data_IF_680440415596
#
_entry.id   IF_680440415596
#
_cell.length_a   1.000
_cell.length_b   1.000
_cell.length_c   1.000
_cell.angle_alpha   90.00
_cell.angle_beta   90.00
_cell.angle_gamma   90.00
#
_symmetry.space_group_name_H-M   'P 1'
#
loop_
_entity.id
_entity.type
_entity.pdbx_description
1 polymer ?
#
# COMPACT_ATOMS: atom_id res chain seq x y z
N UNK A 1 -9.08 18.09 3.96
CA UNK A 1 -10.82 17.83 3.97
C UNK A 1 -10.46 17.01 4.90
N UNK A 2 -10.49 17.04 6.32
CA UNK A 2 -10.35 15.88 7.49
C UNK A 2 -12.09 15.15 7.25
N UNK A 3 -11.60 13.57 6.46
CA UNK A 3 -12.64 13.24 6.53
C UNK A 3 -12.85 12.44 8.07
N UNK A 4 -14.30 13.04 8.63
CA UNK A 4 -14.57 12.41 10.13
C UNK A 4 -14.97 10.94 10.09
N UNK A 5 -13.83 9.96 10.71
CA UNK A 5 -14.38 8.63 10.96
C UNK A 5 -15.32 9.25 12.00
N UNK A 6 -16.70 8.90 11.48
CA UNK A 6 -17.61 8.70 12.04
C UNK A 6 -17.82 7.39 12.81
N UNK A 7 -17.23 7.53 14.44
CA UNK A 7 -17.31 6.62 15.09
C UNK A 7 -18.98 6.48 15.66
N UNK A 8 -19.78 5.90 15.93
CA UNK A 8 -21.17 5.69 16.38
C UNK A 8 -21.04 4.85 17.62
N UNK A 9 -21.39 5.91 18.83
CA UNK A 9 -21.04 5.19 19.83
C UNK A 9 -23.03 5.01 19.96
N UNK A 10 -22.81 3.98 20.64
CA UNK A 10 -24.03 3.46 21.41
C UNK A 10 -23.86 4.11 22.60
N UNK A 11 -25.92 4.30 23.07
CA UNK A 11 -26.25 4.78 24.09
C UNK A 11 -25.80 3.59 25.10
N UNK A 12 -25.61 4.19 26.35
CA UNK A 12 -25.02 3.07 27.65
C UNK A 12 -26.06 2.15 28.18
N UNK A 13 -27.74 2.28 27.28
CA UNK A 13 -29.13 1.39 27.70
C UNK A 13 -28.70 0.41 26.06
N UNK A 14 -27.93 0.50 25.29
CA UNK A 14 -28.21 -0.40 24.46
C UNK A 14 -27.74 -1.22 24.53
N UNK A 15 -28.34 -2.80 24.14
CA UNK A 15 -28.32 -3.94 23.95
C UNK A 15 -26.67 -4.52 24.21
N UNK A 16 -25.97 -3.78 22.95
CA UNK A 16 -24.41 -3.74 23.40
C UNK A 16 -23.83 -2.56 23.44
N UNK A 17 -24.35 -1.63 24.97
CA UNK A 17 -23.44 -0.32 24.67
C UNK A 17 -21.88 -1.26 25.35
N UNK A 18 -21.59 0.19 24.60
CA UNK A 18 -19.79 0.38 24.46
C UNK A 18 -19.29 -0.59 22.62
N UNK A 19 -20.01 -0.92 21.78
CA UNK A 19 -19.84 -1.25 20.61
C UNK A 19 -19.76 0.54 19.85
N UNK A 20 -18.28 0.10 19.21
CA UNK A 20 -17.84 1.19 18.58
C UNK A 20 -17.71 0.62 17.02
N UNK A 21 -18.84 1.15 16.10
CA UNK A 21 -18.93 0.92 14.87
C UNK A 21 -17.96 1.73 14.17
N UNK A 22 -17.09 1.19 13.08
CA UNK A 22 -16.27 2.10 12.21
C UNK A 22 -16.62 1.79 10.49
N UNK A 23 -16.01 2.59 9.90
CA UNK A 23 -16.39 2.46 8.76
C UNK A 23 -15.07 2.07 7.57
N UNK A 24 -14.56 1.24 7.24
CA UNK A 24 -13.01 1.23 6.50
C UNK A 24 -13.36 1.77 5.08
N UNK A 25 -12.46 2.62 4.43
CA UNK A 25 -11.84 3.70 3.12
C UNK A 25 -11.57 2.30 2.46
N UNK A 26 -12.26 1.36 1.75
CA UNK A 26 -11.45 0.47 1.13
C UNK A 26 -10.50 1.69 -0.22
N UNK A 27 -11.32 2.35 -0.82
CA UNK A 27 -10.81 3.79 -1.53
C UNK A 27 -9.35 4.00 -1.51
N UNK A 28 -9.09 4.07 -0.35
CA UNK A 28 -7.62 4.65 0.45
C UNK A 28 -6.65 3.62 0.48
N UNK A 29 -6.99 2.22 0.38
CA UNK A 29 -6.13 1.01 0.44
C UNK A 29 -5.75 0.86 -0.54
N UNK A 30 -4.31 0.94 -1.14
CA UNK A 30 -3.56 0.46 -2.37
C UNK A 30 -4.10 -0.81 -2.66
N UNK A 31 -4.21 -0.85 -3.99
CA UNK A 31 -4.68 -2.47 -4.75
C UNK A 31 -3.72 -3.17 -4.17
N UNK A 32 -2.56 -3.40 -3.47
CA UNK A 32 -1.97 -4.53 -3.31
C UNK A 32 -2.41 -4.89 -2.03
N UNK A 33 -2.37 -3.94 -0.89
CA UNK A 33 -3.51 -4.22 0.70
C UNK A 33 -4.54 -4.82 0.30
N UNK A 34 -5.42 -4.91 -0.65
CA UNK A 34 -6.86 -5.47 -1.24
C UNK A 34 -6.75 -6.85 -1.56
N UNK A 35 -6.91 -7.78 -0.90
CA UNK A 35 -7.08 -9.18 -1.50
C UNK A 35 -8.94 -10.02 -1.88
N UNK A 36 -9.25 -9.73 -2.51
CA UNK A 36 -10.47 -9.79 -2.67
C UNK A 36 -10.94 -11.26 -3.29
N UNK A 37 -11.18 -12.33 -2.62
CA UNK A 37 -11.89 -13.36 -2.60
C UNK A 37 -13.23 -13.72 -3.56
N UNK A 38 -14.22 -12.69 -3.64
CA UNK A 38 -15.24 -12.45 -4.49
C UNK A 38 -15.05 -10.81 -4.54
N UNK A 39 -15.01 -10.67 -6.17
CA UNK A 39 -15.24 -9.11 -7.01
C UNK A 39 -16.34 -9.22 -7.69
N UNK A 40 -17.15 -8.65 -7.76
CA UNK A 40 -18.63 -8.24 -8.15
C UNK A 40 -19.32 -9.52 -8.22
N UNK A 41 -19.84 -10.03 -7.39
CA UNK A 41 -20.43 -11.47 -7.45
C UNK A 41 -19.49 -12.54 -8.14
N UNK A 42 -18.15 -12.57 -8.92
CA UNK A 42 -17.61 -13.40 -9.18
C UNK A 42 -16.30 -13.85 -8.28
N UNK A 43 -16.17 -15.19 -7.79
CA UNK A 43 -15.38 -15.85 -7.28
C UNK A 43 -13.76 -15.45 -7.94
N UNK A 44 -12.48 -14.95 -7.10
CA UNK A 44 -11.65 -15.15 -7.72
C UNK A 44 -10.77 -16.59 -7.22
N UNK A 45 -10.01 -16.90 -8.76
CA UNK A 45 -9.21 -18.45 -8.83
C UNK A 45 -8.21 -18.28 -7.58
N UNK A 46 -8.49 -19.25 -7.44
CA UNK A 46 -7.11 -19.59 -5.75
C UNK A 46 -6.00 -19.51 -6.15
N UNK A 47 -5.20 -19.54 -7.18
CA UNK A 47 -4.09 -19.23 -8.33
C UNK A 47 -3.72 -18.09 -7.49
N UNK A 48 -4.70 -17.02 -8.38
CA UNK A 48 -4.56 -15.54 -8.20
C UNK A 48 -4.54 -14.83 -6.66
N UNK A 49 -5.52 -15.45 -6.02
CA UNK A 49 -5.12 -15.29 -4.49
C UNK A 49 -3.54 -15.58 -3.72
N UNK A 50 -3.29 -16.80 -3.91
CA UNK A 50 -2.52 -16.90 -3.04
C UNK A 50 -1.28 -16.44 -4.00
N UNK A 51 -0.86 -16.24 -4.91
CA UNK A 51 0.06 -15.43 -5.58
C UNK A 51 -0.28 -13.35 -4.65
N UNK A 52 -1.18 -12.95 -4.59
CA UNK A 52 -1.34 -11.77 -4.29
C UNK A 52 -0.88 -11.52 -2.68
N UNK A 53 -1.29 -13.23 -1.95
CA UNK A 53 -1.04 -13.40 -0.38
C UNK A 53 0.47 -13.10 -0.69
N UNK A 54 1.31 -13.85 -1.40
CA UNK A 54 2.82 -14.13 -1.45
C UNK A 54 3.38 -12.67 -1.71
N UNK A 55 3.11 -11.92 -2.60
CA UNK A 55 3.58 -11.19 -2.77
C UNK A 55 3.33 -9.82 -1.62
N UNK A 56 2.89 -9.90 -0.64
CA UNK A 56 2.40 -8.73 0.14
C UNK A 56 2.89 -9.50 1.87
N UNK A 57 3.45 -11.02 2.09
CA UNK A 57 3.88 -11.67 3.12
C UNK A 57 5.23 -11.14 3.91
N UNK A 58 5.98 -10.52 2.88
CA UNK A 58 7.03 -10.08 3.58
C UNK A 58 7.13 -8.77 4.11
N UNK A 59 5.57 -8.04 4.28
CA UNK A 59 5.30 -6.95 5.06
C UNK A 59 4.99 -7.54 6.92
N UNK A 60 4.21 -8.72 6.42
CA UNK A 60 3.83 -9.55 8.04
C UNK A 60 4.73 -9.27 9.22
N UNK A 61 5.74 -9.11 8.97
CA UNK A 61 7.04 -8.59 9.99
C UNK A 61 7.12 -7.38 10.32
N UNK A 62 6.69 -6.70 9.42
CA UNK A 62 7.00 -4.76 9.26
C UNK A 62 6.37 -3.57 10.11
N UNK A 63 6.64 -3.40 10.60
CA UNK A 63 6.21 -2.02 11.69
C UNK A 63 5.26 -1.90 10.65
N UNK A 64 4.19 -0.95 11.09
CA UNK A 64 3.14 -0.28 11.18
C UNK A 64 3.17 0.51 10.18
N UNK A 65 4.21 1.66 10.33
CA UNK A 65 4.17 2.94 9.57
C UNK A 65 5.06 2.59 8.44
N UNK A 66 5.99 1.46 7.97
CA UNK A 66 7.13 0.92 7.38
C UNK A 66 5.98 -0.05 5.89
N UNK A 67 4.88 -0.97 6.51
CA UNK A 67 4.03 -0.99 5.53
C UNK A 67 3.50 -0.50 5.22
N UNK A 68 3.09 0.75 5.79
CA UNK A 68 2.32 1.92 4.90
C UNK A 68 3.46 2.49 3.70
N UNK A 69 4.92 2.74 4.10
CA UNK A 69 5.59 3.02 3.21
C UNK A 69 5.26 2.73 2.03
N UNK A 70 5.90 1.19 2.29
CA UNK A 70 5.93 0.20 1.07
C UNK A 70 5.24 0.52 0.70
N UNK A 71 3.68 0.28 0.87
CA UNK A 71 2.77 -0.01 0.63
C UNK A 71 2.71 1.30 -1.07
N UNK A 72 2.34 2.37 -0.35
CA UNK A 72 2.36 3.62 -1.08
C UNK A 72 3.72 3.72 -1.94
N UNK A 73 4.78 3.05 -1.89
CA UNK A 73 6.37 3.53 -2.82
C UNK A 73 5.57 2.36 -3.57
N UNK A 74 4.61 1.18 -3.36
CA UNK A 74 4.40 0.08 -4.46
C UNK A 74 3.74 -0.11 -5.47
N UNK A 75 2.30 0.99 -4.52
CA UNK A 75 1.43 1.63 -5.55
C UNK A 75 2.05 2.63 -6.63
N UNK A 76 2.63 3.66 -6.49
CA UNK A 76 3.22 4.79 -7.36
C UNK A 76 4.37 3.95 -8.13
N UNK A 77 4.82 2.46 -7.99
CA UNK A 77 5.55 1.87 -8.99
C UNK A 77 4.08 1.39 -10.04
N UNK A 78 3.51 1.18 -8.94
CA UNK A 78 2.46 0.30 -10.55
C UNK A 78 1.65 1.81 -10.99
N UNK A 79 1.34 2.73 -10.81
CA UNK A 79 1.43 3.59 -11.70
C UNK A 79 2.12 4.12 -13.19
N UNK A 80 3.18 3.46 -12.49
CA UNK A 80 4.07 3.81 -13.85
C UNK A 80 3.27 2.62 -15.22
N UNK A 81 3.29 2.77 -16.00
CA UNK A 81 2.50 1.98 -17.02
C UNK A 81 3.38 1.19 -17.17
N UNK A 82 4.41 1.69 -17.68
CA UNK A 82 5.62 0.77 -18.14
C UNK A 82 6.10 -0.40 -17.35
N UNK A 83 6.85 -1.21 -18.01
CA UNK A 83 7.80 -2.25 -16.83
C UNK A 83 8.96 -1.76 -16.52
N UNK A 84 9.99 -1.00 -17.32
CA UNK A 84 10.71 -0.54 -17.15
C UNK A 84 10.59 0.82 -16.00
N UNK A 85 10.85 1.18 -15.59
CA UNK A 85 10.94 2.85 -14.80
C UNK A 85 12.44 3.05 -14.55
N UNK A 86 12.38 4.40 -14.09
CA UNK A 86 13.83 5.21 -13.72
C UNK A 86 13.43 5.58 -12.03
N UNK A 87 14.55 6.02 -11.43
CA UNK A 87 14.23 7.15 -9.80
C UNK A 87 13.87 7.93 -10.27
N UNK A 88 13.73 8.63 -11.22
CA UNK A 88 13.29 9.90 -11.65
C UNK A 88 11.84 9.92 -11.74
N UNK A 89 11.09 8.91 -12.39
CA UNK A 89 10.09 8.99 -12.11
C UNK A 89 9.43 8.33 -11.05
N UNK A 90 9.86 7.95 -10.40
CA UNK A 90 9.57 7.54 -8.95
C UNK A 90 9.28 8.91 -7.78
N UNK A 91 10.44 9.42 -8.47
CA UNK A 91 10.20 11.14 -7.46
C UNK A 91 9.64 12.53 -8.24
N UNK A 92 8.77 12.01 -8.93
CA UNK A 92 7.38 12.72 -9.15
C UNK A 92 6.40 12.54 -8.29
N UNK A 93 6.38 11.29 -7.74
CA UNK A 93 5.38 11.40 -6.60
C UNK A 93 5.65 11.89 -5.30
N UNK A 94 6.78 12.50 -4.64
CA UNK A 94 7.31 13.13 -4.09
C UNK A 94 6.43 13.77 -3.40
N UNK A 95 5.53 14.72 -3.53
CA UNK A 95 4.79 15.48 -3.05
C UNK A 95 3.38 14.85 -2.62
N UNK A 96 3.14 13.91 -3.48
CA UNK A 96 2.10 12.69 -3.04
C UNK A 96 2.35 11.96 -1.67
N UNK A 97 3.76 11.34 -1.61
CA UNK A 97 4.25 11.22 -0.85
C UNK A 97 4.37 11.42 0.84
N UNK A 98 4.56 12.82 0.22
CA UNK A 98 4.74 14.03 1.37
C UNK A 98 3.43 13.96 1.76
N UNK A 99 2.12 14.62 1.23
CA UNK A 99 0.93 14.99 1.63
C UNK A 99 0.43 13.37 3.02
N UNK A 100 0.66 12.33 2.18
CA UNK A 100 0.43 11.19 2.64
C UNK A 100 1.29 10.93 4.49
N UNK A 101 2.48 11.03 4.37
CA UNK A 101 3.54 11.13 5.52
C UNK A 101 4.25 12.33 6.04
N UNK A 102 2.91 13.13 6.48
CA UNK A 102 3.71 14.65 6.75
C UNK A 102 4.46 14.48 7.94
N UNK A 103 5.18 13.61 9.01
CA UNK A 103 6.47 14.17 9.55
C UNK A 103 7.66 13.44 8.87
N UNK A 104 7.59 12.81 7.52
CA UNK A 104 8.63 12.49 7.29
C UNK A 104 9.25 13.93 6.19
N UNK A 105 10.88 13.94 6.75
CA UNK A 105 11.04 15.15 5.78
C UNK A 105 12.39 15.15 4.83
N UNK A 106 12.37 13.43 5.00
CA UNK A 106 13.49 13.05 4.20
C UNK A 106 12.66 11.93 2.81
N UNK A 107 11.54 12.41 2.40
CA UNK A 107 10.63 11.33 1.09
C UNK A 107 11.71 10.82 0.16
N UNK A 108 12.69 11.38 -0.21
CA UNK A 108 13.18 11.01 -1.77
C UNK A 108 14.02 9.50 -1.00
N UNK A 109 15.04 10.16 0.74
CA UNK A 109 16.13 8.83 0.90
C UNK A 109 14.81 7.97 1.23
N UNK A 110 13.58 8.06 1.52
CA UNK A 110 12.85 6.76 2.19
C UNK A 110 12.01 6.16 0.65
N UNK A 111 11.76 6.86 0.02
CA UNK A 111 11.24 6.00 -1.45
C UNK A 111 12.95 5.25 -2.28
N UNK A 112 13.88 5.96 -2.10
CA UNK A 112 15.14 4.59 -2.30
C UNK A 112 15.60 3.65 -1.38
N UNK A 113 15.09 3.93 -0.03
CA UNK A 113 15.09 2.73 0.76
C UNK A 113 13.60 1.53 0.73
N UNK A 114 12.64 2.09 0.66
CA UNK A 114 11.39 1.28 0.01
C UNK A 114 11.81 0.09 -1.32
N UNK A 115 12.11 0.91 -2.07
CA UNK A 115 12.69 0.47 -3.41
C UNK A 115 13.92 -1.07 -3.20
N UNK A 116 14.90 -0.31 -2.23
CA UNK A 116 15.72 -1.76 -2.24
C UNK A 116 14.98 -2.62 -1.67
N UNK A 117 13.97 -2.40 -0.38
CA UNK A 117 12.93 -3.40 0.11
C UNK A 117 12.41 -4.14 -1.07
N UNK A 118 11.59 -3.81 -1.76
CA UNK A 118 10.97 -3.94 -2.97
C UNK A 118 11.80 -5.04 -3.78
N UNK A 119 12.83 -5.03 -4.12
CA UNK A 119 14.56 -5.61 -5.15
C UNK A 119 14.64 -7.01 -4.09
N UNK A 120 14.77 -6.47 -2.87
CA UNK A 120 14.95 -7.63 -1.63
C UNK A 120 14.19 -8.57 -1.47
N UNK A 121 12.87 -8.43 -2.10
CA UNK A 121 11.55 -9.02 -2.10
C UNK A 121 10.98 -9.67 -3.47
N UNK A 122 11.42 -9.30 -4.07
CA UNK A 122 11.54 -10.13 -5.63
C UNK A 122 10.62 -9.10 -6.55
N UNK A 123 10.06 -8.66 -6.03
CA UNK A 123 9.15 -7.40 -6.43
C UNK A 123 9.65 -6.60 -7.45
N UNK A 124 10.69 -5.97 -7.96
CA UNK A 124 11.40 -5.11 -8.61
C UNK A 124 12.81 -5.56 -8.63
N UNK A 125 13.47 -5.58 -9.77
CA UNK A 125 14.64 -5.88 -10.06
C UNK A 125 15.66 -4.45 -10.24
N UNK A 126 16.87 -4.79 -10.12
CA UNK A 126 17.62 -3.14 -10.26
C UNK A 126 18.17 -3.88 -12.03
N UNK A 127 17.92 -2.93 -12.69
CA UNK A 127 18.61 -2.71 -14.07
C UNK A 127 20.18 -2.08 -14.27
N UNK A 128 20.17 -1.13 -13.35
CA UNK A 128 21.34 -0.50 -13.51
C UNK A 128 21.14 0.79 -12.69
N UNK A 129 22.07 1.98 -12.69
CA UNK A 129 22.55 2.95 -12.26
C UNK A 129 20.92 3.83 -12.09
N UNK A 130 19.58 3.94 -10.76
CA UNK A 130 18.38 4.84 -11.31
C UNK A 130 17.36 4.12 -12.13
N UNK A 131 17.64 3.10 -12.38
CA UNK A 131 16.73 2.50 -13.18
C UNK A 131 16.56 0.76 -12.74
N UNK A 132 15.08 0.08 -12.97
CA UNK A 132 14.33 -0.64 -12.20
C UNK A 132 13.24 -0.89 -13.28
N UNK A 133 12.89 -2.53 -12.93
CA UNK A 133 12.05 -3.06 -13.78
C UNK A 133 10.82 -3.72 -12.92
N UNK A 134 9.49 -3.87 -13.38
CA UNK A 134 8.87 -4.76 -12.56
C UNK A 134 9.20 -6.28 -12.85
N UNK A 135 8.84 -6.96 -11.49
CA UNK A 135 8.80 -8.31 -11.50
C UNK A 135 7.27 -8.60 -11.79
N UNK A 136 6.80 -9.37 -12.61
CA UNK A 136 5.52 -10.19 -12.57
C UNK A 136 5.12 -11.50 -12.34
#
# INVERSE_FOLDING_TARGET
RRQRQMCIRDRNTARRAGWTGCNILLNQIPDEGRIYIVQNEKEIPIEKIITKVHRTEFLRGSKLDARGWTLDVLNCVNMIENKDFTLDQIYRFEELLAEKHPDNHHVKDKIRQQLQMLRDNGIIEFTGRGHYRKIN
#
